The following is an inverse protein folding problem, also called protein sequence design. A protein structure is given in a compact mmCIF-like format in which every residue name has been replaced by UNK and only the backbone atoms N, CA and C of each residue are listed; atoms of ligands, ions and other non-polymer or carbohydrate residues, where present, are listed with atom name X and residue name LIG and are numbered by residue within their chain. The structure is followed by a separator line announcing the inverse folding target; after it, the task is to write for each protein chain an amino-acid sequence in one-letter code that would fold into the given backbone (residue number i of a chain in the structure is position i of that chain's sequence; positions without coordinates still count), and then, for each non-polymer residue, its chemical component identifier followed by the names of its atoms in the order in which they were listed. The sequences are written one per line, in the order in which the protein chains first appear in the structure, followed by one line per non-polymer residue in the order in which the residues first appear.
data_IF_365840224575
#
_entry.id   IF_365840224575
#
_cell.length_a   1.000
_cell.length_b   1.000
_cell.length_c   1.000
_cell.angle_alpha   90.00
_cell.angle_beta   90.00
_cell.angle_gamma   90.00
#
_symmetry.space_group_name_H-M   'P 1'
#
loop_
_entity.id
_entity.type
_entity.pdbx_description
1 polymer ?
#
# COMPACT_ATOMS: atom_id res chain seq x y z
N UNK A 1 1.25 -9.35 10.33
CA UNK A 1 0.35 -8.79 10.53
C UNK A 1 -1.12 -8.19 10.34
N UNK A 2 -1.46 -8.49 9.09
CA UNK A 2 -2.65 -8.46 9.13
C UNK A 2 -3.41 -9.76 9.45
N UNK A 3 -2.67 -10.96 8.86
CA UNK A 3 -3.15 -12.61 9.46
C UNK A 3 -3.49 -12.33 11.06
N UNK A 4 -2.60 -12.03 11.91
CA UNK A 4 -2.52 -11.71 13.73
C UNK A 4 -4.17 -10.90 13.69
N UNK A 5 -3.73 -9.75 13.07
CA UNK A 5 -5.36 -9.03 13.05
C UNK A 5 -6.58 -10.09 13.06
N UNK A 6 -6.58 -10.76 11.86
CA UNK A 6 -7.85 -11.47 11.19
C UNK A 6 -8.26 -12.72 12.43
N UNK A 7 -7.04 -13.48 12.82
CA UNK A 7 -6.86 -14.41 13.99
C UNK A 7 -7.63 -13.84 15.18
N UNK A 8 -7.13 -12.78 15.66
CA UNK A 8 -7.50 -12.29 16.59
C UNK A 8 -8.98 -11.28 16.62
N UNK A 9 -9.28 -10.99 16.28
CA UNK A 9 -10.54 -10.61 15.85
C UNK A 9 -12.05 -10.51 14.77
N UNK A 10 -11.61 -11.14 13.83
CA UNK A 10 -11.78 -11.84 12.33
C UNK A 10 -12.91 -12.98 13.12
N UNK A 11 -14.15 -13.35 12.13
CA UNK A 11 -14.81 -14.44 12.70
C UNK A 11 -14.78 -15.66 11.75
N UNK A 12 -14.53 -16.54 12.81
CA UNK A 12 -13.97 -17.82 12.43
C UNK A 12 -14.90 -18.27 10.41
N UNK A 13 -13.89 -18.65 9.70
CA UNK A 13 -14.51 -19.18 8.62
C UNK A 13 -14.91 -20.32 8.01
N UNK A 14 -13.07 -21.44 8.66
CA UNK A 14 -13.15 -22.16 7.96
C UNK A 14 -11.67 -23.38 8.78
N UNK A 15 -11.76 -24.41 8.91
CA UNK A 15 -10.29 -24.98 9.05
C UNK A 15 -10.22 -26.34 8.00
N UNK A 16 -8.64 -26.46 7.71
CA UNK A 16 -8.40 -27.37 7.22
C UNK A 16 -7.85 -28.59 7.76
N UNK A 17 -8.00 -29.77 7.69
CA UNK A 17 -7.64 -30.58 8.39
C UNK A 17 -6.68 -31.02 7.46
N UNK A 18 -5.30 -31.40 8.11
CA UNK A 18 -4.12 -31.88 7.27
C UNK A 18 -4.34 -33.22 7.59
N UNK A 19 -4.20 -34.30 6.57
CA UNK A 19 -4.19 -35.61 5.78
C UNK A 19 -2.40 -35.50 6.22
N UNK A 20 -2.04 -36.49 7.57
CA UNK A 20 -0.88 -36.85 7.64
C UNK A 20 -0.34 -36.84 8.80
N UNK A 21 0.17 -37.55 9.90
CA UNK A 21 0.82 -37.08 10.99
C UNK A 21 1.93 -36.52 11.13
N UNK A 22 1.55 -35.00 11.62
CA UNK A 22 2.76 -34.74 12.17
C UNK A 22 1.66 -33.12 12.70
N UNK A 23 1.69 -33.17 14.09
CA UNK A 23 1.47 -32.13 14.99
C UNK A 23 1.90 -30.90 14.90
N UNK A 24 1.56 -30.32 14.01
CA UNK A 24 2.07 -29.06 13.42
C UNK A 24 1.13 -28.30 12.66
N UNK A 25 0.67 -27.25 13.65
CA UNK A 25 -0.14 -26.09 12.84
C UNK A 25 -1.88 -26.69 12.51
N UNK A 26 -2.97 -26.76 12.83
CA UNK A 26 -4.26 -26.12 12.46
C UNK A 26 -4.35 -25.04 11.62
N UNK A 27 -4.43 -25.33 10.51
CA UNK A 27 -4.42 -24.22 9.32
C UNK A 27 -6.17 -23.42 9.61
N UNK A 28 -6.38 -22.78 10.52
CA UNK A 28 -7.67 -22.19 10.75
C UNK A 28 -7.59 -20.81 10.04
N UNK A 29 -8.76 -20.34 9.19
CA UNK A 29 -9.15 -19.54 8.74
C UNK A 29 -9.96 -18.66 9.19
N UNK A 30 -9.69 -16.67 9.16
CA UNK A 30 -10.82 -16.13 9.67
C UNK A 30 -10.67 -14.88 8.46
N UNK A 31 -12.10 -14.40 8.64
CA UNK A 31 -12.35 -13.24 8.01
C UNK A 31 -11.76 -11.74 8.10
N UNK A 32 -11.71 -10.91 7.25
CA UNK A 32 -10.94 -9.47 7.89
C UNK A 32 -12.08 -9.40 9.15
N UNK A 33 -11.71 -8.61 10.32
CA UNK A 33 -12.55 -7.91 10.89
C UNK A 33 -13.87 -6.82 10.70
N UNK A 34 -14.75 -6.86 11.18
CA UNK A 34 -15.76 -6.26 10.76
C UNK A 34 -15.71 -4.76 11.38
N UNK A 35 -15.82 -3.32 10.64
CA UNK A 35 -15.81 -2.06 10.95
C UNK A 35 -16.24 -1.97 12.94
N UNK A 36 -17.15 -2.43 13.08
CA UNK A 36 -17.81 -2.53 13.89
C UNK A 36 -17.72 -3.72 15.61
N UNK A 37 -16.78 -4.48 14.85
CA UNK A 37 -15.73 -4.93 15.76
C UNK A 37 -14.58 -4.56 16.35
N UNK A 38 -14.12 -4.13 15.26
CA UNK A 38 -12.55 -3.51 15.29
C UNK A 38 -12.79 -1.47 16.06
N UNK A 39 -14.22 -1.28 16.21
CA UNK A 39 -14.41 -0.42 17.00
C UNK A 39 -14.06 -0.32 18.11
N UNK A 40 -15.33 -1.40 18.52
CA UNK A 40 -15.86 -2.32 19.70
C UNK A 40 -14.76 -2.77 20.89
N UNK A 41 -13.82 -3.69 20.48
CA UNK A 41 -13.10 -4.12 20.86
C UNK A 41 -11.36 -4.22 20.90
N UNK A 42 -11.30 -4.03 19.30
CA UNK A 42 -9.70 -3.35 19.18
C UNK A 42 -9.08 -2.38 20.27
N UNK A 43 -7.92 -2.85 20.84
CA UNK A 43 -6.99 -2.22 21.84
C UNK A 43 -5.65 -2.16 21.32
N UNK A 44 -5.23 -0.38 21.27
CA UNK A 44 -4.39 -0.03 20.78
C UNK A 44 -2.86 -0.70 21.02
N UNK A 45 -2.73 -1.22 22.65
CA UNK A 45 -2.21 -1.98 23.25
C UNK A 45 -1.79 -3.36 22.74
N UNK A 46 -2.53 -4.22 22.45
CA UNK A 46 -2.90 -5.61 21.91
C UNK A 46 -2.36 -5.52 20.68
N UNK A 47 -2.45 -4.55 19.35
CA UNK A 47 -2.24 -4.34 18.30
C UNK A 47 -0.61 -3.89 18.32
N UNK A 48 -0.31 -3.14 19.13
CA UNK A 48 1.03 -2.68 19.71
C UNK A 48 1.61 -4.82 19.91
N UNK A 49 1.40 -4.85 20.60
CA UNK A 49 2.04 -6.24 20.91
C UNK A 49 1.80 -7.48 19.23
N UNK A 50 0.85 -7.19 18.59
CA UNK A 50 1.18 -7.68 17.37
C UNK A 50 1.91 -7.14 16.73
N UNK A 51 2.99 -6.17 16.72
CA UNK A 51 3.63 -5.86 15.45
C UNK A 51 3.18 -4.73 14.76
N UNK A 52 2.15 -4.35 15.23
CA UNK A 52 1.54 -2.65 14.24
C UNK A 52 2.42 -1.71 14.61
N UNK A 53 3.05 -1.64 15.74
CA UNK A 53 3.44 -0.35 16.38
C UNK A 53 3.14 0.93 16.39
N UNK A 54 3.20 2.19 15.77
CA UNK A 54 3.12 3.62 15.78
C UNK A 54 1.31 3.35 15.04
N UNK A 55 1.52 2.38 14.08
CA UNK A 55 -0.08 2.33 13.14
C UNK A 55 -1.10 1.56 13.67
N UNK A 56 -0.79 1.65 15.02
CA UNK A 56 -1.50 0.84 16.20
C UNK A 56 -2.85 2.05 16.47
N UNK A 57 -2.49 3.12 16.64
CA UNK A 57 -3.16 4.28 16.93
C UNK A 57 -3.81 4.36 15.49
N UNK A 58 -3.42 4.22 14.63
CA UNK A 58 -4.18 4.73 14.01
C UNK A 58 -5.72 3.65 13.45
N UNK A 59 -5.24 2.82 13.34
CA UNK A 59 -6.15 1.30 13.28
C UNK A 59 -7.70 1.91 13.99
N UNK A 60 -7.21 1.66 15.35
CA UNK A 60 -8.09 2.01 16.47
C UNK A 60 -9.22 3.75 16.33
N UNK A 61 -8.29 4.47 15.99
CA UNK A 61 -8.94 5.64 15.83
C UNK A 61 -9.73 5.77 14.44
N UNK A 62 -9.00 5.62 13.30
CA UNK A 62 -9.94 5.07 11.84
C UNK A 62 -11.16 4.47 12.28
N UNK A 63 -10.70 2.87 12.43
CA UNK A 63 -12.23 1.91 12.68
C UNK A 63 -13.60 3.08 14.06
N UNK A 64 -13.14 3.42 15.06
CA UNK A 64 -13.95 4.44 15.64
C UNK A 64 -14.63 5.39 14.38
N UNK A 65 -13.78 6.42 14.23
CA UNK A 65 -14.09 7.47 13.16
C UNK A 65 -15.03 6.79 12.28
N UNK A 66 -14.64 6.33 11.52
CA UNK A 66 -15.36 5.67 10.32
C UNK A 66 -16.73 4.71 11.44
N UNK A 67 -16.81 4.05 12.18
CA UNK A 67 -18.45 3.66 12.52
C UNK A 67 -19.16 5.03 12.80
N UNK A 68 -18.46 5.64 13.53
CA UNK A 68 -19.51 7.41 13.42
C UNK A 68 -19.51 7.95 12.57
N UNK A 69 -18.68 7.76 11.11
CA UNK A 69 -19.38 8.51 9.55
C UNK A 69 -20.35 6.94 9.12
N UNK A 70 -21.16 6.22 10.10
CA UNK A 70 -22.12 5.48 9.41
C UNK A 70 -21.42 3.72 9.05
N UNK A 71 -20.12 3.92 9.09
CA UNK A 71 -19.40 2.26 8.72
C UNK A 71 -18.94 2.34 7.18
N UNK A 72 -19.53 1.14 6.87
CA UNK A 72 -19.26 0.25 5.50
C UNK A 72 -19.72 1.35 4.59
N UNK A 73 -21.13 2.20 5.32
CA UNK A 73 -22.31 3.18 3.75
C UNK A 73 -21.32 4.15 4.04
N UNK A 74 -20.41 4.94 4.53
CA UNK A 74 -19.29 5.55 4.51
C UNK A 74 -18.93 5.84 2.50
N UNK A 75 -17.78 4.48 2.85
CA UNK A 75 -16.88 4.04 2.19
C UNK A 75 -18.19 4.01 0.27
N UNK A 76 -19.26 3.59 0.58
CA UNK A 76 -20.17 2.91 -0.70
C UNK A 76 -20.45 4.39 -0.91
N UNK A 77 -20.39 5.65 -0.47
CA UNK A 77 -20.84 6.98 -1.10
C UNK A 77 -19.65 7.20 -1.30
N UNK A 78 -18.21 6.90 -1.08
CA UNK A 78 -17.42 7.69 -2.30
C UNK A 78 -17.19 6.80 -3.49
N UNK A 79 -17.47 5.75 -3.42
CA UNK A 79 -17.45 4.80 -4.44
C UNK A 79 -18.27 5.47 -5.73
N UNK A 80 -19.45 5.32 -5.10
CA UNK A 80 -20.79 5.31 -5.91
C UNK A 80 -20.72 6.91 -6.43
N UNK A 81 -20.29 7.81 -5.54
CA UNK A 81 -20.06 9.32 -6.02
C UNK A 81 -20.15 9.53 -7.30
N UNK A 82 -21.05 9.62 -8.79
CA UNK A 82 -20.58 9.78 -9.98
C UNK A 82 -19.73 11.48 -10.15
N UNK A 83 -19.51 12.03 -9.21
CA UNK A 83 -18.85 13.41 -9.59
C UNK A 83 -18.49 13.96 -7.57
N UNK A 84 -16.97 13.81 -7.52
CA UNK A 84 -16.86 14.41 -5.94
C UNK A 84 -16.97 15.95 -6.36
N UNK A 85 -18.26 16.93 -6.08
CA UNK A 85 -18.35 18.32 -5.71
C UNK A 85 -17.27 18.14 -4.68
N UNK A 86 -16.37 19.39 -5.10
CA UNK A 86 -15.38 19.58 -3.63
C UNK A 86 -16.40 20.55 -3.03
N UNK A 87 -16.75 20.00 -1.42
CA UNK A 87 -17.41 21.17 -1.00
C UNK A 87 -16.32 21.69 0.33
N UNK A 88 -15.29 21.84 -0.19
CA UNK A 88 -14.18 22.33 0.54
C UNK A 88 -13.88 23.88 0.63
N UNK A 89 -14.37 24.30 1.46
CA UNK A 89 -13.92 26.34 1.87
C UNK A 89 -12.65 26.12 0.88
N UNK A 90 -12.16 27.18 -0.17
CA UNK A 90 -11.25 27.08 -0.85
C UNK A 90 -9.91 26.96 -0.25
N UNK A 91 -9.15 25.62 -0.25
CA UNK A 91 -7.65 26.12 0.41
C UNK A 91 -7.28 27.12 -0.73
N UNK A 92 -6.53 28.33 -0.41
CA UNK A 92 -6.07 28.78 -0.86
C UNK A 92 -5.27 28.18 -2.05
N UNK A 93 -5.60 28.41 -3.63
CA UNK A 93 -4.16 28.00 -4.50
C UNK A 93 -3.13 28.11 -3.72
N UNK A 94 -2.29 27.47 -3.81
CA UNK A 94 -1.01 27.62 -3.24
C UNK A 94 -0.33 28.38 -4.83
N UNK A 95 -0.19 29.74 -5.37
CA UNK A 95 0.60 29.50 -6.93
C UNK A 95 1.68 28.76 -6.91
N UNK A 96 1.23 27.46 -7.53
CA UNK A 96 2.50 26.57 -7.94
C UNK A 96 2.54 26.97 -9.40
N UNK A 97 3.86 26.80 -9.66
CA UNK A 97 4.77 27.36 -10.69
C UNK A 97 4.67 25.69 -11.64
N UNK A 98 3.50 25.07 -12.14
CA UNK A 98 3.15 24.28 -12.63
C UNK A 98 2.48 23.94 -14.13
N UNK A 99 3.06 24.49 -14.81
CA UNK A 99 3.35 24.73 -16.15
C UNK A 99 1.56 24.09 -16.99
N UNK A 100 0.51 24.45 -17.28
CA UNK A 100 -0.82 23.77 -17.89
C UNK A 100 -1.70 23.08 -16.82
N UNK A 101 -1.64 24.17 -15.60
CA UNK A 101 -2.56 23.50 -14.57
C UNK A 101 -4.18 24.53 -15.31
N UNK A 102 -5.04 23.11 -15.48
CA UNK A 102 -6.59 23.99 -15.73
C UNK A 102 -7.24 23.30 -14.35
N UNK A 103 -7.63 24.30 -13.40
CA UNK A 103 -7.50 23.41 -12.10
C UNK A 103 -9.57 23.22 -12.13
N UNK A 104 -9.89 22.73 -13.15
CA UNK A 104 -11.31 22.25 -13.10
C UNK A 104 -11.41 20.33 -13.16
N UNK A 105 -10.10 20.23 -13.96
CA UNK A 105 -10.61 18.89 -14.25
C UNK A 105 -9.34 17.92 -13.50
N UNK A 106 -8.64 18.68 -12.48
CA UNK A 106 -7.35 18.36 -11.89
C UNK A 106 -8.40 17.70 -10.49
N UNK A 107 -8.97 18.86 -10.52
CA UNK A 107 -9.61 18.59 -8.50
C UNK A 107 -11.00 17.55 -8.88
N UNK A 108 -11.15 17.41 -10.22
CA UNK A 108 -12.70 15.82 -10.16
C UNK A 108 -11.84 14.87 -9.04
N UNK A 109 -10.77 14.37 -10.14
CA UNK A 109 -10.33 13.09 -9.54
C UNK A 109 -9.58 13.18 -8.78
N UNK A 110 -9.43 13.99 -7.13
CA UNK A 110 -9.10 13.35 -6.12
C UNK A 110 -9.79 13.59 -5.21
N UNK A 111 -11.71 14.38 -5.23
CA UNK A 111 -12.27 14.91 -4.55
C UNK A 111 -12.55 13.62 -3.02
N UNK A 112 -12.27 12.70 -4.00
CA UNK A 112 -12.31 11.23 -2.65
C UNK A 112 -10.88 10.82 -1.30
N UNK A 113 -10.14 11.79 -2.12
CA UNK A 113 -8.53 12.05 -1.64
C UNK A 113 -8.79 12.79 -0.20
N UNK A 114 -9.87 13.77 -0.56
CA UNK A 114 -10.46 14.69 1.04
C UNK A 114 -10.95 13.73 1.64
N UNK A 115 -12.30 13.06 1.50
CA UNK A 115 -12.99 12.33 1.98
C UNK A 115 -12.40 11.59 2.93
N UNK A 116 -11.20 10.48 2.19
CA UNK A 116 -10.09 9.87 3.08
C UNK A 116 -8.81 10.04 4.10
N UNK A 117 -8.47 11.01 3.51
CA UNK A 117 -7.67 11.63 4.36
C UNK A 117 -7.96 12.66 5.65
N UNK A 118 -8.79 12.36 5.97
CA UNK A 118 -10.22 12.54 7.41
C UNK A 118 -9.63 11.89 8.44
N UNK A 119 -8.92 10.74 7.54
CA UNK A 119 -9.24 9.29 8.85
C UNK A 119 -7.37 9.48 9.58
N UNK A 120 -7.04 8.77 10.71
CA UNK A 120 -5.39 9.28 11.65
C UNK A 120 -4.62 8.55 10.25
N UNK A 121 -3.65 8.92 9.61
CA UNK A 121 -2.44 7.96 9.30
C UNK A 121 -3.06 7.82 7.85
N UNK A 122 -4.00 8.31 7.15
CA UNK A 122 -4.17 8.70 5.56
C UNK A 122 -4.02 9.28 4.97
N UNK A 123 -2.74 9.41 4.31
CA UNK A 123 -2.21 10.14 3.43
C UNK A 123 -2.58 10.09 1.99
N UNK A 124 -2.03 10.71 1.08
CA UNK A 124 -2.42 11.09 -0.80
C UNK A 124 -2.54 9.25 -1.02
N UNK A 125 -0.93 8.39 -0.93
CA UNK A 125 -0.86 7.40 -1.11
C UNK A 125 -1.57 6.55 -0.65
N UNK A 126 -1.99 6.30 0.80
CA UNK A 126 -2.86 5.60 1.44
C UNK A 126 -4.24 5.80 0.82
N UNK A 127 -4.86 7.33 0.78
CA UNK A 127 -5.89 7.23 -0.39
C UNK A 127 -6.20 6.90 -1.59
N UNK A 128 -5.17 7.00 -2.37
CA UNK A 128 -5.36 6.64 -3.49
C UNK A 128 -5.02 5.21 -3.50
N UNK A 129 -4.76 4.54 -2.90
CA UNK A 129 -4.79 2.70 -2.75
C UNK A 129 -5.81 2.27 -2.50
N UNK A 130 -6.68 2.95 -1.49
CA UNK A 130 -7.74 2.96 -1.09
C UNK A 130 -9.01 3.02 -2.20
N UNK A 131 -8.65 4.24 -2.62
CA UNK A 131 -9.48 4.69 -3.85
C UNK A 131 -9.46 3.02 -5.03
N UNK A 132 -8.28 3.22 -5.77
CA UNK A 132 -7.84 2.52 -6.81
C UNK A 132 -8.40 1.13 -6.61
N UNK A 133 -8.53 0.47 -5.06
CA UNK A 133 -8.27 -1.00 -5.01
C UNK A 133 -9.77 -1.68 -4.39
N UNK A 134 -10.55 -0.49 -4.18
CA UNK A 134 -11.67 -0.81 -3.49
C UNK A 134 -12.98 0.31 -3.56
N UNK A 135 -12.78 1.53 -4.22
CA UNK A 135 -13.74 2.31 -4.69
C UNK A 135 -13.84 2.77 -6.16
N UNK A 136 -14.09 1.72 -6.66
CA UNK A 136 -13.03 1.58 -8.31
C UNK A 136 -12.85 3.33 -8.66
N UNK A 137 -12.17 4.08 -8.26
CA UNK A 137 -11.29 5.38 -8.79
C UNK A 137 -10.41 4.27 -9.72
N UNK A 138 -10.79 4.15 -11.20
CA UNK A 138 -9.72 3.68 -11.75
C UNK A 138 -8.71 4.04 -12.25
N UNK A 139 -8.79 5.62 -12.23
CA UNK A 139 -7.52 6.73 -12.41
C UNK A 139 -6.64 7.21 -11.19
N UNK A 140 -7.06 6.57 -10.29
CA UNK A 140 -6.18 6.87 -9.39
C UNK A 140 -4.62 6.32 -9.31
N UNK A 141 -3.78 6.87 -8.53
CA UNK A 141 -2.53 6.49 -9.10
C UNK A 141 -1.63 6.87 -7.44
N UNK A 142 -1.58 5.72 -6.89
CA UNK A 142 -0.85 5.80 -5.43
C UNK A 142 0.55 6.05 -5.55
N UNK A 143 0.92 7.02 -5.98
CA UNK A 143 2.45 7.55 -5.82
C UNK A 143 3.07 7.11 -4.70
N UNK A 144 4.03 6.26 -4.45
CA UNK A 144 5.03 5.83 -3.87
C UNK A 144 6.56 6.13 -4.16
N UNK A 145 7.62 5.79 -3.64
CA UNK A 145 9.33 6.11 -4.38
C UNK A 145 9.22 5.20 -5.48
N UNK A 146 8.89 3.93 -5.40
CA UNK A 146 8.71 2.81 -6.76
C UNK A 146 7.99 3.54 -7.64
N UNK A 147 7.09 4.21 -7.90
CA UNK A 147 5.64 4.93 -8.62
C UNK A 147 6.78 5.71 -9.12
N UNK A 148 7.49 7.08 -8.20
CA UNK A 148 7.94 7.89 -8.96
C UNK A 148 9.47 7.48 -9.31
N UNK A 149 10.00 6.61 -9.02
CA UNK A 149 11.08 5.79 -9.81
C UNK A 149 10.50 5.30 -11.45
N UNK A 150 9.56 4.71 -11.47
CA UNK A 150 9.15 4.69 -12.28
C UNK A 150 8.47 5.99 -13.63
N UNK A 151 7.83 6.77 -12.95
CA UNK A 151 7.36 7.86 -13.76
C UNK A 151 8.82 8.51 -14.52
N UNK A 152 9.79 8.97 -13.67
CA UNK A 152 10.47 9.31 -13.88
C UNK A 152 11.99 8.53 -14.98
N UNK A 153 11.49 7.43 -14.85
CA UNK A 153 11.90 6.22 -16.09
C UNK A 153 11.50 6.35 -17.27
N UNK A 154 10.08 6.34 -16.90
CA UNK A 154 9.15 5.58 -18.36
C UNK A 154 8.26 7.03 -18.91
N UNK A 155 8.40 8.03 -18.20
CA UNK A 155 6.88 9.11 -18.51
C UNK A 155 8.31 10.50 -18.54
N UNK A 156 8.35 10.50 -17.47
CA UNK A 156 9.34 12.03 -17.69
C UNK A 156 10.62 11.89 -17.03
N UNK A 157 12.35 11.89 -17.84
CA UNK A 157 13.07 11.99 -16.99
C UNK A 157 13.19 13.53 -15.88
N UNK A 158 12.74 14.35 -16.52
CA UNK A 158 12.55 15.77 -15.73
C UNK A 158 12.45 16.03 -14.03
N UNK A 159 11.59 14.58 -13.52
CA UNK A 159 11.21 14.34 -12.82
C UNK A 159 12.54 13.93 -11.42
N UNK A 160 13.45 13.63 -11.86
CA UNK A 160 14.24 13.28 -11.68
C UNK A 160 15.53 14.15 -10.96
N UNK A 161 15.38 15.48 -10.62
CA UNK A 161 16.02 16.87 -10.56
C UNK A 161 14.76 17.16 -8.88
N UNK A 162 14.38 16.44 -8.81
CA UNK A 162 13.59 16.72 -7.88
C UNK A 162 13.72 15.75 -6.53
N UNK A 163 13.95 16.78 -5.63
CA UNK A 163 14.25 16.10 -4.67
C UNK A 163 13.89 15.49 -3.10
N UNK A 164 12.46 14.90 -3.39
CA UNK A 164 11.39 14.70 -2.93
C UNK A 164 9.80 14.94 -3.60
N UNK A 165 9.16 13.78 -3.09
CA UNK A 165 7.51 13.60 -3.54
C UNK A 165 6.68 14.66 -2.41
N UNK A 166 6.94 15.72 -2.83
CA UNK A 166 6.18 17.06 -2.25
C UNK A 166 4.72 16.45 -2.83
N UNK A 167 3.32 17.36 -2.11
CA UNK A 167 2.34 17.19 -2.83
C UNK A 167 2.28 17.73 -4.23
N UNK A 168 2.81 18.67 -4.31
CA UNK A 168 3.40 19.31 -6.36
C UNK A 168 3.75 18.12 -6.77
N UNK A 169 5.26 17.73 -6.34
CA UNK A 169 5.53 16.91 -7.58
C UNK A 169 4.47 15.16 -7.22
N UNK A 170 3.66 14.46 -6.39
CA UNK A 170 2.79 13.75 -6.01
C UNK A 170 1.58 13.96 -7.18
N UNK A 171 1.37 15.34 -7.64
CA UNK A 171 0.14 15.52 -8.59
C UNK A 171 0.92 15.18 -9.46
N UNK A 172 2.26 15.89 -10.30
CA UNK A 172 2.37 15.46 -11.53
C UNK A 172 2.90 14.05 -11.38
N UNK A 173 3.13 13.63 -11.31
CA UNK A 173 3.25 11.72 -11.30
C UNK A 173 2.02 11.32 -11.45
N UNK A 174 0.68 11.58 -10.96
CA UNK A 174 -0.23 10.94 -11.22
C UNK A 174 -0.36 11.73 -12.54
N UNK A 175 -0.96 12.94 -12.89
CA UNK A 175 -1.14 13.66 -14.13
C UNK A 175 -0.40 12.68 -14.94
N UNK A 176 0.55 13.00 -15.32
CA UNK A 176 1.31 12.21 -16.44
C UNK A 176 0.79 10.63 -16.40
N UNK A 177 0.62 9.85 -15.28
CA UNK A 177 -0.06 8.44 -15.20
C UNK A 177 -1.38 8.81 -16.54
N UNK A 178 -2.30 9.83 -15.85
CA UNK A 178 -3.73 9.75 -16.43
C UNK A 178 -3.50 10.60 -18.09
N UNK A 179 -2.83 11.29 -17.85
CA UNK A 179 -2.28 11.86 -19.64
C UNK A 179 -2.07 10.70 -20.80
N UNK A 180 -1.50 9.96 -19.87
CA UNK A 180 -0.68 8.67 -21.04
C UNK A 180 -1.63 7.56 -20.93
N UNK A 181 -2.78 7.28 -19.83
CA UNK A 181 -3.03 5.67 -19.73
C UNK A 181 -4.38 6.00 -19.30
N UNK A 182 -5.22 7.47 -19.61
CA UNK A 182 -6.87 7.05 -19.35
C UNK A 182 -7.14 6.52 -20.38
N UNK A 183 -8.76 5.89 -19.90
CA UNK A 183 -9.16 6.22 -18.85
C UNK A 183 -8.67 5.28 -17.23
N UNK A 184 -8.02 4.07 -17.58
CA UNK A 184 -7.44 3.12 -16.77
C UNK A 184 -6.45 3.30 -15.95
N UNK A 185 -5.89 4.50 -16.00
CA UNK A 185 -4.57 5.04 -15.21
C UNK A 185 -3.99 4.21 -13.96
N UNK A 186 -4.75 3.84 -13.28
CA UNK A 186 -4.93 3.24 -12.07
C UNK A 186 -3.91 1.51 -12.31
N UNK A 187 -4.96 1.34 -12.95
CA UNK A 187 -4.56 0.02 -13.96
C UNK A 187 -3.02 -0.17 -14.89
N UNK A 188 -2.86 0.91 -15.63
CA UNK A 188 -1.49 0.75 -15.75
C UNK A 188 -0.65 1.40 -14.84
N UNK A 189 -0.77 1.94 -13.87
CA UNK A 189 0.06 1.48 -12.90
C UNK A 189 0.70 0.40 -12.29
N UNK A 190 -0.76 -0.20 -12.12
CA UNK A 190 -0.64 -1.59 -11.25
C UNK A 190 0.48 -2.45 -11.68
N UNK A 191 -0.27 -2.14 -13.32
CA UNK A 191 1.15 -3.42 -14.19
C UNK A 191 2.45 -2.88 -14.28
N UNK A 192 2.85 -1.93 -14.37
CA UNK A 192 4.74 -1.00 -14.19
C UNK A 192 4.74 -1.33 -12.94
N UNK A 193 3.89 -1.18 -11.79
CA UNK A 193 4.64 -1.56 -10.65
C UNK A 193 4.86 -3.24 -10.36
N UNK A 194 4.13 -3.64 -10.57
CA UNK A 194 4.42 -5.45 -10.74
C UNK A 194 5.68 -5.28 -11.80
N UNK A 195 5.68 -5.03 -12.67
CA UNK A 195 6.72 -5.40 -13.32
C UNK A 195 8.22 -4.79 -13.08
N UNK A 196 8.03 -3.93 -11.95
CA UNK A 196 8.90 -3.37 -11.44
C UNK A 196 9.30 -4.20 -10.39
N UNK A 197 8.76 -4.57 -9.96
CA UNK A 197 8.70 -6.00 -8.50
C UNK A 197 10.06 -6.87 -8.98
N UNK A 198 11.13 -7.48 -7.76
CA UNK A 198 11.48 -8.36 -8.07
C UNK A 198 11.57 -9.83 -8.57
N UNK A 199 10.36 -10.13 -8.09
CA UNK A 199 9.19 -11.30 -8.25
C UNK A 199 9.00 -11.67 -9.88
N UNK A 200 8.69 -10.26 -10.11
CA UNK A 200 8.29 -10.49 -11.98
C UNK A 200 9.28 -9.78 -12.85
N UNK A 201 10.43 -8.84 -12.03
CA UNK A 201 11.77 -8.50 -13.35
C UNK A 201 12.08 -9.80 -14.41
N UNK A 202 12.39 -10.67 -13.66
CA UNK A 202 13.01 -12.28 -14.22
C UNK A 202 11.66 -12.83 -15.89
N UNK A 203 11.00 -12.49 -15.63
CA UNK A 203 10.23 -12.72 -16.62
C UNK A 203 9.64 -11.27 -17.64
N UNK A 204 9.99 -10.26 -17.39
CA UNK A 204 10.03 -9.36 -18.31
C UNK A 204 10.66 -9.66 -19.79
N UNK A 205 10.73 -9.14 -21.36
CA UNK A 205 11.85 -8.68 -21.87
C UNK A 205 13.29 -8.12 -21.25
N UNK A 206 13.98 -9.28 -21.89
CA UNK A 206 15.38 -8.06 -21.20
C UNK A 206 15.84 -8.72 -19.58
N UNK A 207 14.70 -9.85 -18.91
CA UNK A 207 14.94 -10.04 -17.38
C UNK A 207 16.09 -11.16 -17.45
N UNK A 208 17.19 -11.35 -16.95
CA UNK A 208 18.12 -11.82 -16.77
C UNK A 208 18.18 -13.57 -15.42
N UNK A 209 17.19 -14.21 -16.12
CA UNK A 209 16.99 -15.32 -14.58
C UNK A 209 18.65 -15.59 -14.30
N UNK A 210 18.25 -15.12 -13.26
CA UNK A 210 19.78 -15.90 -12.66
C UNK A 210 19.42 -16.93 -11.89
N UNK A 211 19.84 -18.27 -12.52
CA UNK A 211 19.75 -19.15 -12.69
C UNK A 211 20.33 -19.73 -10.79
N UNK A 212 19.68 -19.93 -10.30
CA UNK A 212 19.66 -20.77 -8.73
C UNK A 212 20.64 -21.89 -8.81
N UNK A 213 22.33 -21.94 -9.04
CA UNK A 213 23.19 -22.87 -8.87
C UNK A 213 22.76 -23.00 -7.31
N UNK A 214 21.95 -24.31 -6.65
CA UNK A 214 22.47 -25.01 -5.68
C UNK A 214 23.87 -25.01 -5.00
N UNK A 215 24.57 -24.51 -4.29
CA UNK A 215 25.97 -24.51 -3.90
C UNK A 215 25.63 -25.22 -2.17
N UNK A 216 26.18 -26.43 -2.67
CA UNK A 216 26.76 -27.67 -1.69
C UNK A 216 27.00 -27.12 -0.66
N UNK A 217 26.66 -27.16 0.82
CA UNK A 217 27.42 -27.06 2.13
C UNK A 217 28.76 -27.48 1.98
N UNK A 218 29.84 -27.12 2.19
CA UNK A 218 31.07 -27.47 2.29
C UNK A 218 31.28 -28.21 3.52
N UNK A 219 31.77 -28.78 3.82
CA UNK A 219 32.15 -29.67 4.69
C UNK A 219 33.01 -28.69 5.98
N UNK A 220 32.93 -28.93 7.24
CA UNK A 220 33.81 -28.16 8.09
C UNK A 220 35.24 -28.73 8.12
N UNK A 221 36.15 -27.74 7.74
CA UNK A 221 37.94 -28.00 8.15
C UNK A 221 38.39 -28.24 9.57
N UNK A 222 38.80 -29.51 9.81
CA UNK A 222 39.39 -29.73 11.26
C UNK A 222 40.22 -28.64 11.45
N UNK A 223 40.52 -28.07 12.94
CA UNK A 223 41.50 -27.56 13.77
C UNK A 223 42.73 -28.12 14.15
N UNK A 224 43.90 -27.60 13.27
CA UNK A 224 45.26 -28.24 13.90
C UNK A 224 45.08 -27.53 15.57
N UNK A 225 45.65 -28.14 16.23
CA UNK A 225 46.17 -28.15 17.61
C UNK A 225 47.52 -27.93 17.45
N UNK A 226 48.42 -26.37 18.03
CA UNK A 226 49.56 -25.78 17.84
C UNK A 226 50.18 -25.94 19.23
N UNK A 227 50.71 -26.78 19.27
CA UNK A 227 51.91 -27.36 20.94
C UNK A 227 52.59 -26.63 21.21
N UNK A 228 53.13 -25.83 22.37
CA UNK A 228 53.69 -24.76 22.88
C UNK A 228 55.07 -25.98 23.83
N UNK A 229 56.08 -25.64 23.02
CA UNK A 229 57.02 -26.65 24.51
C UNK A 229 57.52 -25.31 24.45
N UNK A 230 58.27 -25.35 25.95
CA UNK A 230 58.86 -24.78 26.71
C UNK A 230 60.58 -24.54 26.50
N UNK A 231 60.75 -23.31 26.76
CA UNK A 231 62.59 -23.09 27.11
C UNK A 231 62.25 -21.85 27.95
#
# INVERSE_FOLDING_TARGET
MVDKLKVTYGDFVYEVEKEGQQEEARNCFYAFPSVDTLAAKCEETTLRTMGFGYRAAFIVKTAKQLQELGGASYLYRIRDSKDVQPKTKKLKAAETDYPGYNGSEADAYHGYQDELMVFAGVGRKVADCVALFSLEKLEAIPVDTHVWQIACRELDAGLSDRKSITPTVYRMVGDLFRTRFSPQAGWAHSVLFAGDLSAFKPDLPGGERKSKVKRSPAKPKAKRKAGVTSA
#
